data_IF_446950458099
#
_entry.id   IF_446950458099
#
_cell.length_a   1.000
_cell.length_b   1.000
_cell.length_c   1.000
_cell.angle_alpha   90.00
_cell.angle_beta   90.00
_cell.angle_gamma   90.00
#
_symmetry.space_group_name_H-M   'P 1'
#
loop_
_entity.id
_entity.type
_entity.pdbx_description
1 polymer ?
#
# COMPACT_ATOMS: atom_id res chain seq x y z
N UNK A 1 -38.80 -6.67 -17.19
CA UNK A 1 -37.29 -7.08 -17.35
C UNK A 1 -37.08 -5.24 -16.70
N UNK A 2 -36.26 -5.03 -15.46
CA UNK A 2 -35.93 -4.25 -15.06
C UNK A 2 -34.21 -4.33 -14.90
N UNK A 3 -33.93 -2.91 -15.67
CA UNK A 3 -32.78 -2.74 -16.24
C UNK A 3 -31.55 -2.61 -14.92
N UNK A 4 -30.60 -2.97 -14.42
CA UNK A 4 -29.67 -2.71 -13.50
C UNK A 4 -29.08 -1.43 -13.28
N UNK A 5 -28.95 -0.88 -12.10
CA UNK A 5 -28.93 0.58 -11.76
C UNK A 5 -27.27 0.37 -11.68
N UNK A 6 -27.04 1.96 -12.16
CA UNK A 6 -25.58 2.52 -12.25
C UNK A 6 -25.14 2.27 -10.95
N UNK A 7 -24.27 1.10 -10.72
CA UNK A 7 -24.03 0.91 -9.00
C UNK A 7 -22.88 2.53 -9.16
N UNK A 8 -23.79 3.54 -8.03
CA UNK A 8 -22.28 4.71 -7.63
C UNK A 8 -21.59 4.06 -6.69
N UNK A 9 -20.28 3.60 -7.21
CA UNK A 9 -18.99 3.89 -6.31
C UNK A 9 -19.18 4.46 -5.42
N UNK A 10 -18.44 3.76 -4.14
CA UNK A 10 -18.25 5.84 -3.24
C UNK A 10 -17.02 6.75 -3.66
N UNK A 11 -17.32 7.54 -3.40
CA UNK A 11 -16.89 8.89 -3.80
C UNK A 11 -15.86 9.13 -3.95
N UNK A 12 -15.10 8.91 -5.14
CA UNK A 12 -13.46 9.17 -5.10
C UNK A 12 -12.99 9.77 -3.43
N UNK A 13 -11.78 9.30 -2.96
CA UNK A 13 -10.99 10.29 -2.28
C UNK A 13 -10.86 11.39 -2.44
N UNK A 14 -10.30 12.69 -1.92
CA UNK A 14 -9.63 13.73 -2.55
C UNK A 14 -8.40 13.80 -2.92
N UNK A 15 -7.81 14.10 -3.91
CA UNK A 15 -6.76 14.14 -4.40
C UNK A 15 -5.62 14.17 -3.30
N UNK A 16 -4.48 13.14 -3.33
CA UNK A 16 -3.81 13.12 -2.15
C UNK A 16 -2.39 13.51 -2.09
N UNK A 17 -1.86 14.10 -1.02
CA UNK A 17 -0.98 15.21 -0.63
C UNK A 17 0.52 15.48 -1.62
N UNK A 18 1.42 16.12 -2.25
CA UNK A 18 2.18 16.25 -2.83
C UNK A 18 3.34 15.36 -2.07
N UNK A 19 4.05 14.32 -2.08
CA UNK A 19 5.04 13.55 -1.91
C UNK A 19 6.27 14.40 -2.05
N UNK A 20 7.34 14.55 -1.12
CA UNK A 20 8.36 15.64 -1.33
C UNK A 20 9.18 15.37 -2.54
N UNK A 21 9.10 14.13 -2.86
CA UNK A 21 10.06 14.18 -4.02
C UNK A 21 10.06 14.48 -5.61
N UNK A 22 8.26 14.58 -5.82
CA UNK A 22 8.27 14.53 -7.01
C UNK A 22 7.96 13.56 -8.35
N UNK A 23 8.91 12.76 -7.92
CA UNK A 23 9.25 11.20 -8.31
C UNK A 23 7.98 10.29 -8.08
N UNK A 24 7.12 10.26 -6.95
CA UNK A 24 6.21 9.22 -7.08
C UNK A 24 4.72 10.38 -6.84
N UNK A 25 3.66 9.48 -7.60
CA UNK A 25 2.15 9.58 -7.66
C UNK A 25 1.26 8.51 -6.64
N UNK A 26 0.60 8.61 -6.38
CA UNK A 26 -0.14 8.44 -5.32
C UNK A 26 -1.27 7.72 -6.12
N UNK A 27 -1.39 6.45 -6.01
CA UNK A 27 -2.40 5.66 -6.90
C UNK A 27 -4.03 5.12 -6.27
N UNK A 28 -3.57 5.19 -4.46
CA UNK A 28 -4.64 4.78 -3.98
C UNK A 28 -4.28 5.11 -1.96
N UNK A 29 -5.17 5.49 -1.29
CA UNK A 29 -4.81 6.30 -0.06
C UNK A 29 -5.78 5.89 0.74
N UNK A 30 -5.30 5.36 2.20
CA UNK A 30 -6.25 5.61 3.36
C UNK A 30 -7.67 3.77 3.23
N UNK A 31 -6.65 3.00 2.49
CA UNK A 31 -7.51 1.30 2.69
C UNK A 31 -7.36 0.49 3.71
N UNK A 32 -8.27 -0.57 3.85
CA UNK A 32 -7.84 -1.56 4.69
C UNK A 32 -6.86 -2.87 4.44
N UNK A 33 -6.70 -2.51 3.06
CA UNK A 33 -6.23 -3.64 2.69
C UNK A 33 -4.61 -2.99 2.16
N UNK A 34 -3.95 -4.13 1.66
CA UNK A 34 -2.13 -4.47 1.75
C UNK A 34 -2.28 -5.04 -0.15
N UNK A 35 -1.76 -4.64 -0.90
CA UNK A 35 -1.51 -4.91 -2.17
C UNK A 35 -0.99 -6.65 -2.03
N UNK A 36 -1.20 -7.67 -2.81
CA UNK A 36 -0.91 -8.84 -3.12
C UNK A 36 -0.94 -8.77 -4.50
N UNK A 37 0.42 -9.19 -4.84
CA UNK A 37 0.61 -9.00 -6.41
C UNK A 37 1.90 -10.20 -6.43
N UNK A 38 2.08 -10.44 -7.85
CA UNK A 38 2.53 -11.34 -8.39
C UNK A 38 4.41 -11.00 -8.43
N UNK A 39 4.23 -9.42 -8.70
CA UNK A 39 5.57 -9.22 -9.00
C UNK A 39 6.16 -7.64 -7.70
N UNK A 40 5.51 -8.87 -6.82
CA UNK A 40 6.24 -8.65 -5.13
C UNK A 40 7.88 -8.68 -4.97
N UNK A 41 8.29 -7.90 -4.41
CA UNK A 41 9.70 -7.96 -4.81
C UNK A 41 10.16 -8.35 -2.98
N UNK A 42 9.97 -7.33 -1.89
CA UNK A 42 10.40 -7.41 -0.47
C UNK A 42 9.82 -6.32 0.12
N UNK A 43 10.09 -6.54 1.40
CA UNK A 43 9.64 -5.50 2.16
C UNK A 43 10.35 -5.34 3.42
N UNK A 44 9.57 -4.06 3.93
CA UNK A 44 10.83 -3.50 5.07
C UNK A 44 9.78 -2.71 6.27
N UNK A 45 10.33 -2.67 7.22
CA UNK A 45 10.14 -1.69 8.40
C UNK A 45 10.47 -0.48 8.51
N UNK A 46 9.75 1.10 8.50
CA UNK A 46 10.22 2.04 8.53
C UNK A 46 9.32 2.97 9.19
N UNK A 47 10.27 4.10 9.85
CA UNK A 47 9.70 5.16 10.27
C UNK A 47 7.80 5.95 9.79
N UNK A 48 8.56 6.25 8.22
CA UNK A 48 7.88 7.42 8.21
C UNK A 48 7.31 6.78 5.97
N UNK A 49 6.99 7.21 5.20
CA UNK A 49 6.69 7.31 3.83
C UNK A 49 7.86 7.57 3.12
N UNK A 50 8.17 8.95 3.62
CA UNK A 50 9.14 9.30 2.60
C UNK A 50 10.55 8.30 2.78
N UNK A 51 10.57 7.57 3.97
CA UNK A 51 11.90 6.36 4.37
C UNK A 51 11.11 5.26 3.42
N UNK A 52 10.23 5.01 3.44
CA UNK A 52 9.39 3.97 2.23
C UNK A 52 9.63 4.27 1.13
N UNK A 53 9.69 5.46 0.54
CA UNK A 53 9.99 5.91 -0.75
C UNK A 53 11.24 5.77 -1.63
N UNK A 54 12.10 6.07 -0.25
CA UNK A 54 13.93 6.29 -0.68
C UNK A 54 14.28 4.69 -0.37
N UNK A 55 13.96 3.61 0.37
CA UNK A 55 14.01 1.95 0.42
C UNK A 55 13.48 2.00 -1.31
N UNK A 56 12.32 2.26 -1.86
CA UNK A 56 12.15 1.46 -3.02
C UNK A 56 13.67 2.35 -4.44
N UNK A 57 13.86 3.44 -3.52
CA UNK A 57 14.85 4.29 -4.25
C UNK A 57 16.26 3.43 -4.79
N UNK A 58 16.76 2.92 -3.40
CA UNK A 58 17.98 2.10 -3.28
C UNK A 58 17.85 0.54 -3.98
N UNK A 59 16.30 0.23 -4.29
CA UNK A 59 16.64 -1.35 -5.20
C UNK A 59 16.21 -1.37 -6.14
N UNK A 60 17.06 -1.30 -6.89
CA UNK A 60 17.04 -1.61 -8.67
C UNK A 60 15.92 -2.23 -8.71
N UNK A 61 14.75 -1.54 -9.77
CA UNK A 61 13.85 -2.32 -10.25
C UNK A 61 12.20 -1.98 -9.31
N UNK A 62 12.46 -1.37 -8.64
CA UNK A 62 11.27 -0.89 -7.93
C UNK A 62 10.50 -0.02 -8.30
N UNK A 63 9.57 0.05 -8.86
CA UNK A 63 8.41 0.78 -9.62
C UNK A 63 7.33 0.96 -8.75
N UNK A 64 6.95 0.66 -7.47
CA UNK A 64 5.96 0.82 -6.96
C UNK A 64 5.82 0.41 -5.31
N UNK A 65 5.27 1.40 -4.50
CA UNK A 65 5.30 1.52 -2.70
C UNK A 65 3.87 1.17 -2.74
N UNK A 66 3.61 0.00 -2.00
CA UNK A 66 2.87 0.43 -0.48
C UNK A 66 3.06 -0.37 0.69
N UNK A 67 2.58 1.39 1.38
CA UNK A 67 2.88 1.74 2.61
C UNK A 67 1.43 0.83 3.61
N UNK A 68 1.45 0.63 4.89
CA UNK A 68 0.46 0.27 5.10
C UNK A 68 1.17 0.04 7.31
N UNK A 69 -0.36 -0.06 7.67
CA UNK A 69 -0.07 -0.56 9.24
C UNK A 69 -0.39 -1.81 9.07
N UNK A 70 0.49 -2.78 9.61
CA UNK A 70 0.05 -4.21 10.06
C UNK A 70 0.28 -4.01 11.64
N UNK A 71 -1.24 -3.54 11.89
CA UNK A 71 -1.87 -3.86 13.57
C UNK A 71 -1.92 -5.10 13.96
N UNK A 72 -0.64 -5.38 15.15
CA UNK A 72 -0.91 -6.69 15.88
C UNK A 72 -0.15 -7.13 15.29
N UNK A 73 0.37 -6.95 13.58
CA UNK A 73 1.48 -7.39 13.12
C UNK A 73 2.70 -7.95 13.66
N UNK A 74 3.78 -8.35 12.58
CA UNK A 74 5.03 -8.62 13.50
C UNK A 74 5.77 -7.77 14.38
N UNK A 75 5.51 -8.80 15.31
CA UNK A 75 5.95 -8.73 16.72
C UNK A 75 5.60 -7.27 17.36
N UNK A 76 4.02 -7.30 16.99
CA UNK A 76 3.69 -5.73 17.60
C UNK A 76 4.11 -4.69 16.94
N UNK A 77 4.91 -4.85 15.89
CA UNK A 77 5.61 -3.39 15.34
C UNK A 77 4.45 -2.02 15.18
N UNK A 78 4.86 -1.20 16.07
CA UNK A 78 4.22 0.36 15.58
C UNK A 78 4.66 1.00 13.82
N UNK A 79 5.74 0.48 13.22
CA UNK A 79 6.99 0.59 12.03
C UNK A 79 5.25 0.45 10.74
N UNK A 80 5.70 1.40 10.51
CA UNK A 80 4.98 1.10 8.59
C UNK A 80 5.57 -0.22 7.95
N UNK A 81 4.41 -0.42 7.77
CA UNK A 81 5.34 -1.88 6.55
C UNK A 81 5.60 -1.06 5.39
N UNK A 82 6.17 -1.69 4.40
CA UNK A 82 6.80 -0.85 3.01
C UNK A 82 7.13 -2.30 2.19
N UNK A 83 6.04 -2.30 1.05
CA UNK A 83 6.27 -3.57 0.48
C UNK A 83 6.32 -2.96 -0.90
N UNK A 84 7.77 -3.30 -1.64
CA UNK A 84 7.93 -3.21 -3.00
C UNK A 84 7.88 -4.02 -4.07
N UNK A 85 7.30 -3.42 -4.90
CA UNK A 85 6.90 -4.28 -6.59
C UNK A 85 7.09 -3.30 -7.63
N UNK A 86 7.62 -4.57 -8.81
CA UNK A 86 8.34 -4.05 -10.34
C UNK A 86 7.33 -3.28 -10.84
N UNK A 87 5.85 -3.30 -10.75
CA UNK A 87 4.60 -2.63 -11.35
C UNK A 87 3.95 -2.08 -10.34
N UNK A 88 3.05 -0.57 -11.67
CA UNK A 88 2.17 -0.10 -10.33
C UNK A 88 0.96 -0.50 -10.46
N UNK A 89 0.19 -0.35 -8.98
CA UNK A 89 -0.56 -1.21 -8.88
C UNK A 89 -1.86 0.10 -7.95
N UNK A 90 -2.97 -0.27 -8.04
CA UNK A 90 -4.26 0.03 -7.54
C UNK A 90 -4.65 -0.20 -6.49
N UNK A 91 -5.67 0.23 -5.92
CA UNK A 91 -6.76 -0.41 -4.89
C UNK A 91 -7.22 -1.63 -4.80
N UNK A 92 -7.74 -2.48 -6.89
CA UNK A 92 -8.17 -3.59 -7.00
C UNK A 92 -6.90 -4.48 -6.51
N UNK A 93 -5.80 -4.33 -6.70
CA UNK A 93 -4.58 -5.45 -6.23
C UNK A 93 -4.61 -5.31 -4.39
N UNK A 94 -5.37 -4.63 -3.90
CA UNK A 94 -5.34 -4.46 -2.21
C UNK A 94 -6.44 -5.76 -1.44
N UNK A 95 -5.83 -6.89 -1.59
CA UNK A 95 -7.00 -8.08 -1.16
C UNK A 95 -6.43 -8.48 0.22
N UNK A 96 -4.76 -8.06 0.38
CA UNK A 96 -4.88 -8.65 1.99
C UNK A 96 -4.86 -7.87 2.81
N UNK A 97 -6.02 -8.49 3.75
CA UNK A 97 -6.61 -7.54 4.85
C UNK A 97 -5.74 -7.88 6.35
N UNK A 98 -5.12 -8.81 6.44
CA UNK A 98 -4.66 -9.36 7.08
C UNK A 98 -5.64 -10.67 7.83
N UNK A 99 -5.67 -11.03 9.17
CA UNK A 99 -6.35 -12.25 9.55
C UNK A 99 -5.35 -13.19 10.02
N UNK A 100 -4.30 -13.17 10.22
CA UNK A 100 -3.30 -13.71 11.04
C UNK A 100 -3.50 -13.98 12.20
N UNK A 101 -3.65 -15.18 12.99
CA UNK A 101 -3.18 -14.79 14.67
C UNK A 101 -1.71 -15.17 14.93
N UNK A 102 -1.43 -14.31 16.02
CA UNK A 102 -0.28 -13.93 16.57
C UNK A 102 0.09 -14.98 17.83
N UNK A 103 1.37 -15.00 17.79
CA UNK A 103 1.49 -15.75 19.36
C UNK A 103 0.88 -15.36 20.23
N UNK A 104 0.36 -14.25 20.72
CA UNK A 104 -0.08 -13.62 21.84
C UNK A 104 -1.73 -14.17 21.84
N UNK A 105 -2.30 -14.38 20.63
CA UNK A 105 -3.46 -14.76 20.39
C UNK A 105 -4.18 -13.31 19.78
N UNK A 106 -3.37 -12.40 19.77
CA UNK A 106 -4.14 -11.55 18.92
C UNK A 106 -4.42 -11.08 17.46
N UNK A 107 -4.91 -11.10 16.60
CA UNK A 107 -5.43 -11.27 14.95
C UNK A 107 -4.55 -9.82 14.64
N UNK A 108 -4.39 -9.78 13.41
CA UNK A 108 -3.30 -8.75 12.91
C UNK A 108 -4.46 -8.15 11.77
N UNK A 109 -4.62 -7.20 11.50
CA UNK A 109 -5.25 -6.19 10.50
C UNK A 109 -4.26 -5.28 10.17
N UNK A 110 -5.11 -4.86 8.69
CA UNK A 110 -4.36 -3.81 7.87
C UNK A 110 -5.26 -2.25 8.22
N UNK A 111 -4.63 -1.28 8.18
CA UNK A 111 -4.84 -0.01 8.03
C UNK A 111 -3.78 0.96 7.74
N UNK A 112 -4.20 2.50 6.93
CA UNK A 112 -3.69 3.09 6.72
C UNK A 112 -2.65 2.59 5.43
N UNK A 113 -3.37 1.94 4.76
CA UNK A 113 -2.84 1.67 3.39
C UNK A 113 -2.42 2.60 2.03
N UNK A 114 -1.70 3.12 1.72
CA UNK A 114 -1.36 3.70 0.61
C UNK A 114 -0.68 3.22 -0.60
N UNK A 115 -0.64 3.71 -1.59
CA UNK A 115 0.10 2.62 -2.92
C UNK A 115 1.01 4.25 -3.41
N UNK A 116 1.67 4.35 -4.11
CA UNK A 116 3.36 5.19 -4.53
C UNK A 116 3.42 4.27 -5.73
N UNK A 117 3.40 4.78 -6.66
CA UNK A 117 3.91 4.56 -8.02
C UNK A 117 5.26 5.47 -8.76
N UNK A 118 6.07 5.22 -9.16
CA UNK A 118 7.09 6.09 -9.62
C UNK A 118 6.85 6.41 -11.08
N UNK A 119 6.93 7.58 -11.12
CA UNK A 119 6.92 8.53 -12.27
C UNK A 119 8.14 8.26 -12.80
N UNK A 120 7.93 7.05 -13.98
CA UNK A 120 9.20 6.94 -15.03
C UNK A 120 9.58 8.25 -15.39
N UNK A 121 10.72 7.88 -15.30
CA UNK A 121 12.10 8.89 -16.26
C UNK A 121 11.32 8.49 -17.72
N UNK A 122 11.19 8.86 -18.18
CA UNK A 122 11.07 8.99 -20.07
C UNK A 122 12.61 9.32 -20.44
#
# INVERSE_FOLDING_TARGET
YTTPDPTYGPPSPPPPPPTSSGEYYQTFYDITAAVQADDYMTYGLVDTVEDCLTMCDSVKGCGFVNTYHDVNGKDGSLQLSCALFTLCHGAEDADNIGGQSQPDGSINFIEDSNGWCKLTSY
#
